data_IF_928217660887
#
_entry.id   IF_928217660887
#
_cell.length_a   1.000
_cell.length_b   1.000
_cell.length_c   1.000
_cell.angle_alpha   90.00
_cell.angle_beta   90.00
_cell.angle_gamma   90.00
#
_symmetry.space_group_name_H-M   'P 1'
#
loop_
_entity.id
_entity.type
_entity.pdbx_description
1 polymer ?
#
# COMPACT_ATOMS: atom_id res chain seq x y z
N UNK A 1 -34.21 -24.36 7.03
CA UNK A 1 -33.44 -22.63 6.45
C UNK A 1 -32.04 -22.70 6.43
N UNK A 2 -31.34 -23.05 5.96
CA UNK A 2 -29.92 -23.64 5.43
C UNK A 2 -28.94 -22.55 5.88
N UNK A 3 -28.77 -22.22 7.08
CA UNK A 3 -27.55 -21.28 7.33
C UNK A 3 -26.36 -21.89 7.10
N UNK A 4 -26.22 -23.52 6.76
CA UNK A 4 -25.11 -23.72 6.66
C UNK A 4 -24.12 -23.51 5.31
N UNK A 5 -25.03 -22.90 4.07
CA UNK A 5 -24.32 -22.05 2.87
C UNK A 5 -23.33 -21.48 3.20
N UNK A 6 -23.70 -20.75 4.26
CA UNK A 6 -22.88 -19.22 4.29
C UNK A 6 -21.36 -19.20 5.05
N UNK A 7 -21.35 -20.75 5.73
CA UNK A 7 -20.31 -20.80 5.98
C UNK A 7 -18.73 -21.33 5.25
N UNK A 8 -19.45 -22.04 4.17
CA UNK A 8 -18.55 -22.58 3.19
C UNK A 8 -17.69 -21.92 2.17
N UNK A 9 -17.75 -20.65 2.32
CA UNK A 9 -17.70 -19.83 1.27
C UNK A 9 -16.91 -19.03 1.99
N UNK A 10 -16.05 -19.06 3.68
CA UNK A 10 -15.03 -18.68 4.44
C UNK A 10 -13.70 -19.01 4.12
N UNK A 11 -13.76 -20.50 3.32
CA UNK A 11 -12.29 -20.45 2.77
C UNK A 11 -12.09 -20.90 1.59
N UNK A 12 -12.97 -20.28 0.47
CA UNK A 12 -12.66 -19.83 -0.70
C UNK A 12 -11.34 -19.22 -0.32
N UNK A 13 -10.13 -19.99 -0.66
CA UNK A 13 -8.95 -19.44 -1.05
C UNK A 13 -8.84 -18.72 -2.52
N UNK A 14 -9.15 -17.47 -2.45
CA UNK A 14 -8.90 -16.71 -3.72
C UNK A 14 -7.84 -16.61 -3.80
N UNK A 15 -7.67 -17.23 -5.01
CA UNK A 15 -6.50 -16.97 -5.78
C UNK A 15 -6.52 -15.82 -6.56
N UNK A 16 -5.84 -14.42 -6.05
CA UNK A 16 -6.08 -13.42 -6.93
C UNK A 16 -5.28 -13.28 -7.90
N UNK A 17 -5.75 -13.54 -8.95
CA UNK A 17 -5.54 -13.27 -10.08
C UNK A 17 -5.50 -11.74 -10.91
N UNK A 18 -4.31 -11.41 -11.20
CA UNK A 18 -3.84 -9.83 -12.20
C UNK A 18 -5.81 -9.62 -12.92
N UNK A 19 -6.09 -8.80 -12.47
CA UNK A 19 -6.50 -7.92 -13.46
C UNK A 19 -6.27 -7.64 -14.88
N UNK A 20 -6.37 -7.73 -15.67
CA UNK A 20 -6.02 -7.36 -16.90
C UNK A 20 -6.72 -7.24 -17.56
N UNK A 21 -7.92 -6.18 -16.77
CA UNK A 21 -8.79 -5.42 -17.98
C UNK A 21 -8.69 -4.15 -18.17
N UNK A 22 -8.81 -3.52 -19.16
CA UNK A 22 -8.66 -2.17 -19.95
C UNK A 22 -8.51 -1.12 -18.61
N UNK A 23 -9.32 -1.32 -17.98
CA UNK A 23 -9.56 -0.19 -16.92
C UNK A 23 -8.80 -0.45 -15.83
N UNK A 24 -8.31 -1.80 -15.22
CA UNK A 24 -7.06 -2.25 -14.21
C UNK A 24 -5.72 -1.59 -14.75
N UNK A 25 -5.48 -1.98 -16.84
CA UNK A 25 -4.18 -1.49 -17.02
C UNK A 25 -3.91 -0.18 -17.38
N UNK A 26 -4.80 0.59 -17.42
CA UNK A 26 -5.33 2.16 -17.27
C UNK A 26 -4.43 2.56 -16.12
N UNK A 27 -5.15 1.85 -15.35
CA UNK A 27 -5.30 2.67 -13.77
C UNK A 27 -3.78 2.17 -13.55
N UNK A 28 -3.51 0.89 -13.60
CA UNK A 28 -1.92 0.71 -12.98
C UNK A 28 -0.91 1.56 -14.12
N UNK A 29 -1.49 2.14 -15.44
CA UNK A 29 -0.46 3.14 -16.39
C UNK A 29 -0.64 4.41 -15.36
N UNK A 30 -1.45 4.85 -14.87
CA UNK A 30 -1.77 6.19 -14.49
C UNK A 30 -0.72 6.43 -12.69
N UNK A 31 -1.10 4.83 -12.03
CA UNK A 31 -0.03 5.04 -11.13
C UNK A 31 1.14 4.94 -11.03
N UNK A 32 1.48 4.32 -12.26
CA UNK A 32 3.02 3.96 -12.73
C UNK A 32 3.65 5.49 -12.99
N UNK A 33 2.63 6.29 -13.64
CA UNK A 33 3.35 7.77 -13.94
C UNK A 33 3.25 8.74 -12.42
N UNK A 34 3.12 8.25 -11.86
CA UNK A 34 2.96 9.13 -10.74
C UNK A 34 4.69 8.51 -9.92
N UNK A 35 5.03 7.18 -9.93
CA UNK A 35 6.32 6.70 -9.46
C UNK A 35 7.58 7.51 -9.53
N UNK A 36 7.99 7.98 -8.53
CA UNK A 36 9.60 9.20 -8.46
C UNK A 36 10.95 8.18 -8.55
N UNK A 37 10.43 7.03 -8.02
CA UNK A 37 12.08 6.14 -8.44
C UNK A 37 11.46 4.66 -9.27
N UNK A 38 12.81 4.04 -9.23
CA UNK A 38 12.60 2.60 -10.04
C UNK A 38 12.08 1.54 -8.83
N UNK A 39 12.00 2.20 -7.33
CA UNK A 39 11.81 1.08 -6.40
C UNK A 39 10.41 1.15 -6.36
N UNK A 40 9.99 2.33 -6.47
CA UNK A 40 8.24 2.32 -6.47
C UNK A 40 8.12 1.82 -7.47
N UNK A 41 8.28 1.28 -8.83
CA UNK A 41 7.67 1.06 -9.88
C UNK A 41 7.60 -0.62 -9.41
N UNK A 42 9.11 -1.33 -9.02
CA UNK A 42 9.25 -2.54 -8.98
C UNK A 42 8.01 -2.72 -7.69
N UNK A 43 7.47 -2.17 -6.96
CA UNK A 43 6.64 -2.26 -5.81
C UNK A 43 5.30 -2.33 -6.76
N UNK A 44 5.05 -1.38 -7.31
CA UNK A 44 3.73 -1.23 -7.87
C UNK A 44 3.34 -2.38 -9.22
N UNK A 45 4.64 -2.86 -9.63
CA UNK A 45 4.67 -4.07 -10.49
C UNK A 45 4.45 -5.53 -9.76
N UNK A 46 5.36 -5.27 -8.86
CA UNK A 46 4.94 -6.75 -7.69
C UNK A 46 3.67 -7.13 -7.13
N UNK A 47 2.67 -5.76 -7.09
CA UNK A 47 1.61 -6.10 -6.36
C UNK A 47 0.65 -6.43 -7.69
N UNK A 48 0.37 -5.47 -8.63
CA UNK A 48 0.04 -6.17 -9.58
C UNK A 48 -0.08 -7.60 -10.38
N UNK A 49 1.37 -7.96 -10.45
CA UNK A 49 1.59 -9.53 -10.44
C UNK A 49 1.28 -10.64 -9.72
N UNK A 50 1.48 -10.19 -8.48
CA UNK A 50 0.47 -10.75 -7.17
C UNK A 50 -1.17 -10.92 -7.26
N UNK A 51 -1.48 -10.13 -8.16
CA UNK A 51 -3.31 -9.74 -8.17
C UNK A 51 -3.51 -9.31 -7.30
N UNK A 52 -3.20 -8.20 -6.05
CA UNK A 52 -3.80 -7.72 -5.29
C UNK A 52 -4.01 -6.60 -6.11
N UNK A 53 -5.32 -5.51 -4.98
CA UNK A 53 -5.94 -4.41 -5.56
C UNK A 53 -4.64 -3.80 -5.63
N UNK A 54 -5.35 -2.45 -6.63
CA UNK A 54 -3.82 -1.90 -7.24
C UNK A 54 -4.24 -0.74 -6.24
N UNK A 55 -2.99 0.32 -5.58
CA UNK A 55 -3.81 1.75 -4.85
C UNK A 55 -4.30 2.66 -5.05
N UNK A 56 -5.13 3.16 -4.42
CA UNK A 56 -6.32 4.55 -4.57
C UNK A 56 -5.41 5.32 -5.29
N UNK A 57 -4.45 5.75 -4.97
CA UNK A 57 -3.43 7.16 -5.05
C UNK A 57 -1.97 6.89 -5.39
N UNK A 58 -1.02 6.95 -5.71
CA UNK A 58 0.34 6.96 -6.44
C UNK A 58 0.46 8.82 -5.15
N UNK A 59 1.61 9.04 -4.60
CA UNK A 59 2.25 10.39 -4.03
C UNK A 59 1.31 11.12 -3.26
N UNK A 60 -0.06 11.16 -2.93
CA UNK A 60 -0.61 11.62 -2.05
C UNK A 60 -0.64 11.97 -1.01
N UNK A 61 -0.46 13.58 -0.55
CA UNK A 61 -0.31 14.42 0.70
C UNK A 61 -1.34 13.89 1.96
N UNK A 62 -1.27 13.32 2.77
CA UNK A 62 -1.96 13.29 4.10
C UNK A 62 -1.26 14.68 5.16
N UNK A 63 -2.47 15.56 5.30
CA UNK A 63 -2.43 16.82 6.00
C UNK A 63 -3.29 16.92 7.26
N UNK A 64 -3.25 17.31 8.45
CA UNK A 64 -4.18 17.63 9.70
C UNK A 64 -4.26 19.39 9.18
N UNK A 65 -5.36 19.66 8.89
CA UNK A 65 -5.22 21.16 8.87
C UNK A 65 -4.24 22.05 8.28
N UNK A 66 -3.36 22.83 8.21
CA UNK A 66 -2.63 23.35 7.41
C UNK A 66 -1.67 22.53 7.82
N UNK A 67 -0.62 21.80 8.47
CA UNK A 67 0.20 20.91 8.58
C UNK A 67 0.41 19.62 7.71
N UNK A 68 1.29 19.35 7.21
CA UNK A 68 1.53 18.09 6.07
C UNK A 68 2.07 17.25 6.83
N UNK A 69 1.68 16.28 7.50
CA UNK A 69 2.03 15.12 7.90
C UNK A 69 2.77 14.27 7.35
N UNK A 70 2.33 13.78 5.88
CA UNK A 70 3.42 12.52 5.41
C UNK A 70 2.75 12.51 3.83
N UNK A 71 3.65 12.15 2.83
CA UNK A 71 3.18 11.91 1.42
C UNK A 71 3.83 10.46 1.71
N UNK A 72 3.00 9.32 1.33
CA UNK A 72 2.92 7.91 1.43
C UNK A 72 3.20 7.99 -0.43
N UNK A 73 4.27 6.88 -1.09
CA UNK A 73 4.60 6.88 -2.24
C UNK A 73 2.86 6.26 -2.75
N UNK A 74 2.80 4.97 -2.00
CA UNK A 74 0.95 4.69 -2.40
C UNK A 74 0.02 4.70 -1.32
N UNK A 75 -1.25 4.98 -1.13
CA UNK A 75 -2.53 4.93 -0.45
C UNK A 75 -3.27 3.40 -1.09
N UNK A 76 -4.03 2.79 0.31
CA UNK A 76 -5.22 2.86 -0.13
C UNK A 76 -6.62 2.69 1.21
N UNK A 77 -7.54 3.17 0.29
CA UNK A 77 -8.34 3.70 1.25
C UNK A 77 -9.36 2.64 0.63
N UNK A 78 -9.62 1.86 2.60
CA UNK A 78 -10.63 1.42 2.83
C UNK A 78 -11.55 1.99 3.73
N UNK A 79 -13.24 1.46 3.71
CA UNK A 79 -14.19 2.40 4.03
C UNK A 79 -14.18 2.25 5.83
N UNK A 80 -12.78 3.17 6.72
CA UNK A 80 -13.10 2.83 8.12
C UNK A 80 -11.00 2.72 7.93
N UNK A 81 -10.65 2.41 7.74
CA UNK A 81 -8.92 2.20 7.65
C UNK A 81 -8.29 2.19 6.24
N UNK A 82 -7.10 2.78 6.35
CA UNK A 82 -6.34 3.77 5.52
C UNK A 82 -4.68 2.56 5.55
N UNK A 83 -4.49 2.35 4.55
CA UNK A 83 -2.62 1.77 4.39
C UNK A 83 -2.15 2.64 3.59
N UNK A 84 -1.19 3.25 4.27
CA UNK A 84 0.13 4.31 3.39
C UNK A 84 1.44 3.46 3.25
N UNK A 85 1.84 3.57 1.96
CA UNK A 85 3.06 2.03 1.49
C UNK A 85 4.25 3.54 1.32
N UNK A 86 5.26 3.55 2.33
CA UNK A 86 6.18 4.40 2.03
C UNK A 86 7.55 3.32 1.66
N UNK A 87 8.12 3.86 0.24
CA UNK A 87 9.15 2.93 -0.49
C UNK A 87 10.27 3.45 -0.23
N UNK A 88 10.65 3.00 0.91
CA UNK A 88 12.78 3.96 1.45
C UNK A 88 13.76 3.23 0.22
N UNK A 89 14.03 4.20 -0.67
CA UNK A 89 15.32 4.01 -1.64
C UNK A 89 16.45 3.75 -0.45
N UNK A 90 17.74 3.55 -1.40
CA UNK A 90 18.82 3.31 -0.47
C UNK A 90 19.38 4.85 0.27
N UNK A 91 19.18 6.02 -0.38
CA UNK A 91 19.18 7.05 0.12
C UNK A 91 18.28 7.61 1.35
N UNK A 92 17.57 6.90 1.99
CA UNK A 92 16.72 7.54 2.72
C UNK A 92 17.66 7.33 4.47
N UNK A 93 18.57 6.31 4.59
CA UNK A 93 19.55 6.13 5.29
C UNK A 93 19.91 7.86 6.06
N UNK A 94 20.33 8.56 5.08
CA UNK A 94 20.91 9.89 5.73
C UNK A 94 19.58 11.14 5.86
N UNK A 95 18.68 11.04 6.08
CA UNK A 95 17.32 11.88 6.21
C UNK A 95 16.71 11.69 7.13
N UNK A 96 16.47 10.48 8.11
CA UNK A 96 15.89 10.11 8.83
C UNK A 96 16.16 10.24 10.27
N UNK A 97 15.95 11.85 10.96
CA UNK A 97 16.11 12.21 12.28
C UNK A 97 14.76 11.49 12.93
N UNK A 98 15.00 10.27 13.54
CA UNK A 98 14.57 8.76 13.75
C UNK A 98 12.94 9.04 14.92
N UNK A 99 13.43 10.67 15.47
CA UNK A 99 12.28 11.06 16.30
C UNK A 99 10.93 11.81 15.40
N UNK A 100 11.18 12.42 14.29
CA UNK A 100 10.35 12.47 13.30
C UNK A 100 9.48 11.81 12.75
N UNK A 101 10.17 10.60 12.44
CA UNK A 101 9.46 9.40 11.63
C UNK A 101 8.59 8.68 12.72
N UNK A 102 8.76 8.58 14.32
CA UNK A 102 7.86 8.38 15.34
C UNK A 102 6.74 9.28 15.54
N UNK A 103 7.10 10.51 15.71
CA UNK A 103 5.87 11.46 15.89
C UNK A 103 4.93 11.52 14.35
N UNK A 104 5.25 11.14 13.48
CA UNK A 104 4.46 11.18 11.96
C UNK A 104 4.07 9.97 11.70
N UNK A 105 4.84 8.68 12.29
CA UNK A 105 3.38 7.73 12.60
C UNK A 105 2.99 7.70 13.42
N UNK A 106 2.89 8.19 14.35
CA UNK A 106 2.13 8.26 15.43
C UNK A 106 0.90 8.93 15.42
N UNK A 107 0.87 9.97 14.51
CA UNK A 107 0.14 11.00 14.09
C UNK A 107 -1.09 9.84 12.92
N UNK A 108 -0.26 9.34 12.15
CA UNK A 108 -1.26 8.43 10.88
C UNK A 108 -2.02 7.51 11.68
N UNK A 109 -1.05 6.89 12.67
CA UNK A 109 -2.56 5.87 13.28
C UNK A 109 -3.24 6.07 14.08
N UNK A 110 -3.29 7.56 14.59
CA UNK A 110 -4.48 8.45 14.86
C UNK A 110 -5.58 8.63 13.86
N UNK A 111 -4.87 9.15 12.91
CA UNK A 111 -5.88 9.55 12.14
C UNK A 111 -6.04 8.36 11.02
N UNK A 112 -6.30 7.06 11.61
CA UNK A 112 -6.26 5.54 10.61
C UNK A 112 -5.92 4.64 9.99
N UNK A 113 -4.47 5.45 9.52
CA UNK A 113 -3.34 4.93 8.83
C UNK A 113 -2.88 3.44 9.20
N UNK A 114 -2.31 2.85 8.84
CA UNK A 114 -1.68 1.84 8.90
C UNK A 114 -0.29 2.21 8.00
N UNK A 115 0.97 2.30 8.63
CA UNK A 115 2.10 2.26 7.71
C UNK A 115 3.28 1.39 7.16
N UNK A 116 2.93 0.89 5.87
CA UNK A 116 4.01 0.07 5.80
C UNK A 116 5.32 0.89 4.83
N UNK A 117 6.09 0.53 5.46
CA UNK A 117 7.73 0.42 4.81
C UNK A 117 8.10 -0.68 3.93
N UNK A 118 8.76 -0.34 2.45
CA UNK A 118 9.42 -1.31 1.94
C UNK A 118 10.88 -0.59 1.61
N UNK A 119 11.64 -1.26 2.14
CA UNK A 119 13.20 -0.21 1.89
C UNK A 119 13.97 -1.73 0.61
N UNK A 120 14.53 -0.89 -0.08
CA UNK A 120 15.21 -1.05 -1.08
C UNK A 120 16.38 -2.82 -0.67
N UNK A 121 16.35 -2.79 0.81
CA UNK A 121 17.16 -3.97 1.03
C UNK A 121 15.91 -5.10 1.27
N UNK A 122 14.85 -4.52 1.68
CA UNK A 122 13.80 -5.46 1.92
C UNK A 122 13.59 -6.59 0.41
N UNK A 123 12.85 -7.69 1.18
CA UNK A 123 12.25 -8.95 0.46
C UNK A 123 10.95 -8.54 -0.08
N UNK A 124 10.54 -7.72 -1.59
CA UNK A 124 9.38 -7.61 -1.98
C UNK A 124 8.27 -8.48 -1.79
N UNK A 125 8.93 -9.93 -1.75
CA UNK A 125 7.66 -11.11 -1.78
C UNK A 125 7.16 -10.85 -0.18
N UNK A 126 8.06 -10.93 0.76
CA UNK A 126 7.55 -10.68 2.37
C UNK A 126 6.73 -9.34 2.49
N UNK A 127 7.36 -8.37 1.70
CA UNK A 127 6.37 -6.85 1.59
C UNK A 127 4.89 -6.76 1.08
N UNK A 128 4.96 -8.20 -0.20
CA UNK A 128 3.61 -8.28 -0.66
C UNK A 128 3.04 -9.45 0.28
N UNK A 129 3.38 -10.41 0.55
CA UNK A 129 2.58 -10.84 1.92
C UNK A 129 2.21 -10.31 2.85
N UNK A 130 2.89 -9.28 3.34
CA UNK A 130 2.41 -8.26 4.63
C UNK A 130 1.36 -7.55 3.93
N UNK A 131 1.04 -7.08 2.69
CA UNK A 131 0.44 -6.15 2.34
C UNK A 131 -1.01 -6.76 2.29
N UNK A 132 -0.93 -8.25 1.64
CA UNK A 132 -1.66 -9.06 1.20
C UNK A 132 -2.93 -9.21 2.71
N UNK A 133 -2.20 -9.36 3.62
CA UNK A 133 -2.23 -9.75 5.45
C UNK A 133 -3.26 -8.17 5.74
N UNK A 134 -3.29 -7.09 5.42
CA UNK A 134 -3.57 -5.85 5.31
C UNK A 134 -4.85 -5.94 4.97
N UNK A 135 -4.58 -5.82 3.54
CA UNK A 135 -5.46 -5.81 2.18
C UNK A 135 -7.02 -6.76 2.87
N UNK A 136 -6.84 -7.65 3.70
CA UNK A 136 -8.05 -8.80 3.72
C UNK A 136 -9.01 -8.35 4.34
#
# INVERSE_FOLDING_TARGET
>A
MDVALLRTLLTAGVSLIPDHSPSAEDRFEELLSTCESALERNVLEAVYQAGLPLPDGGQEVIAEGDEKIARPDFIYRRGGHSIAIFVDGPDHERETIERDDMQKRGRLDLMGYTVLSIGYRDSLEECIRSLSELLR
#
